data_IF_496828506126
#
_entry.id   IF_496828506126
#
_cell.length_a   1.000
_cell.length_b   1.000
_cell.length_c   1.000
_cell.angle_alpha   90.00
_cell.angle_beta   90.00
_cell.angle_gamma   90.00
#
_symmetry.space_group_name_H-M   'P 1'
#
loop_
_entity.id
_entity.type
_entity.pdbx_description
1 polymer ?
#
# COMPACT_ATOMS: atom_id res chain seq x y z
N UNK A 1 -31.39 10.09 -23.66
CA UNK A 1 -30.29 10.77 -22.67
C UNK A 1 -29.07 9.62 -23.33
N UNK A 2 -28.32 9.83 -23.59
CA UNK A 2 -27.34 8.93 -23.71
C UNK A 2 -26.28 9.85 -23.51
N UNK A 3 -25.67 9.89 -22.52
CA UNK A 3 -24.40 10.71 -21.95
C UNK A 3 -23.38 9.98 -22.75
N UNK A 4 -22.09 10.49 -22.94
CA UNK A 4 -21.54 9.33 -23.72
C UNK A 4 -19.81 9.39 -22.66
N UNK A 5 -19.80 8.67 -22.68
CA UNK A 5 -18.44 8.18 -21.51
C UNK A 5 -17.08 9.37 -22.22
N UNK A 6 -16.92 9.55 -21.91
CA UNK A 6 -15.81 10.46 -22.61
C UNK A 6 -14.73 9.84 -22.36
N UNK A 7 -14.29 9.08 -23.14
CA UNK A 7 -13.09 8.53 -23.28
C UNK A 7 -11.33 9.27 -23.14
N UNK A 8 -11.25 8.72 -21.58
CA UNK A 8 -9.82 9.66 -21.39
C UNK A 8 -9.09 9.64 -22.21
N UNK A 9 -7.82 10.56 -22.50
CA UNK A 9 -7.35 10.32 -23.39
C UNK A 9 -6.28 9.32 -23.73
N UNK A 10 -6.39 8.74 -25.01
CA UNK A 10 -5.40 7.83 -24.97
C UNK A 10 -3.88 8.04 -25.07
N UNK A 11 -3.58 7.91 -23.96
CA UNK A 11 -1.73 7.93 -23.89
C UNK A 11 -0.85 6.85 -24.54
N UNK A 12 -0.22 7.40 -25.85
CA UNK A 12 0.85 6.46 -26.73
C UNK A 12 1.47 5.32 -25.69
N UNK A 13 1.05 5.05 -24.86
CA UNK A 13 1.88 3.50 -24.33
C UNK A 13 1.57 2.15 -24.88
N UNK A 14 1.88 1.83 -25.64
CA UNK A 14 1.16 0.39 -26.21
C UNK A 14 1.67 -0.80 -25.39
N UNK A 15 2.08 -0.53 -24.38
CA UNK A 15 2.18 -1.85 -23.39
C UNK A 15 1.75 -1.03 -21.94
N UNK A 16 0.55 -1.92 -21.97
CA UNK A 16 0.21 -1.81 -20.28
C UNK A 16 0.10 -2.96 -19.58
N UNK A 17 0.42 -2.90 -18.13
CA UNK A 17 0.40 -4.01 -17.86
C UNK A 17 -0.55 -4.71 -17.80
N UNK A 18 -0.10 -6.00 -17.73
CA UNK A 18 -1.14 -6.78 -17.71
C UNK A 18 -2.54 -6.79 -16.93
N UNK A 19 -2.28 -5.77 -16.05
CA UNK A 19 -3.71 -5.94 -14.98
C UNK A 19 -4.29 -4.83 -15.11
N UNK A 20 -3.72 -4.20 -16.16
CA UNK A 20 -4.75 -2.67 -16.75
C UNK A 20 -6.17 -2.95 -16.95
N UNK A 21 -6.78 -2.09 -16.05
CA UNK A 21 -8.14 -2.29 -16.17
C UNK A 21 -9.18 -3.51 -15.61
N UNK A 22 -8.30 -3.79 -14.42
CA UNK A 22 -8.69 -5.16 -14.15
C UNK A 22 -9.39 -4.56 -12.63
N UNK A 23 -10.93 -4.83 -12.01
CA UNK A 23 -11.52 -3.61 -11.17
C UNK A 23 -11.00 -4.77 -9.77
N UNK A 24 -10.22 -6.11 -9.34
CA UNK A 24 -10.03 -6.37 -8.54
C UNK A 24 -8.23 -6.04 -8.19
N UNK A 25 -7.96 -5.08 -8.73
CA UNK A 25 -6.51 -4.45 -8.23
C UNK A 25 -7.07 -3.31 -7.75
N UNK A 26 -7.91 -2.04 -8.05
CA UNK A 26 -8.26 -1.29 -7.52
C UNK A 26 -9.54 -1.42 -6.75
N UNK A 27 -9.47 -1.90 -5.84
CA UNK A 27 -11.14 -2.26 -5.57
C UNK A 27 -12.14 -1.23 -5.04
N UNK A 28 -13.00 -1.21 -5.36
CA UNK A 28 -14.07 -0.40 -5.37
C UNK A 28 -14.55 -0.43 -3.37
N UNK A 29 -14.42 0.82 -2.80
CA UNK A 29 -14.46 0.73 -1.25
C UNK A 29 -16.05 0.49 -1.34
N UNK A 30 -16.85 0.12 -1.65
CA UNK A 30 -18.26 -0.83 -1.52
C UNK A 30 -17.96 -2.22 -1.36
N UNK A 31 -16.67 -2.97 -1.97
CA UNK A 31 -16.78 -4.07 -1.88
C UNK A 31 -15.93 -5.25 -0.87
N UNK A 32 -15.58 -3.86 0.47
CA UNK A 32 -14.56 -4.43 1.17
C UNK A 32 -15.29 -3.65 2.28
N UNK A 33 -15.36 -4.44 4.00
CA UNK A 33 -15.43 -3.28 5.07
C UNK A 33 -13.94 -3.58 6.52
N UNK A 34 -13.30 -4.63 5.92
CA UNK A 34 -12.42 -4.49 6.86
C UNK A 34 -10.82 -4.87 6.35
N UNK A 35 -9.57 -4.48 6.89
CA UNK A 35 -8.45 -4.67 5.61
C UNK A 35 -8.39 -5.85 5.78
N UNK A 36 -8.98 -7.23 6.20
CA UNK A 36 -9.18 -8.37 5.66
C UNK A 36 -9.40 -9.27 5.01
N UNK A 37 -10.77 -8.86 4.25
CA UNK A 37 -11.82 -8.18 3.37
C UNK A 37 -10.91 -7.51 2.15
N UNK A 38 -10.18 -6.70 2.25
CA UNK A 38 -9.29 -6.03 0.83
C UNK A 38 -8.34 -6.92 0.53
N UNK A 39 -7.41 -7.51 1.46
CA UNK A 39 -6.33 -8.64 1.44
C UNK A 39 -7.03 -10.04 0.74
N UNK A 40 -8.02 -10.61 1.55
CA UNK A 40 -8.75 -11.75 0.36
C UNK A 40 -9.12 -11.46 -0.90
N UNK A 41 -9.48 -10.50 -1.07
CA UNK A 41 -9.81 -9.85 -2.87
C UNK A 41 -8.47 -9.33 -3.78
N UNK A 42 -7.19 -9.38 -2.80
CA UNK A 42 -6.17 -8.97 -3.41
C UNK A 42 -5.39 -9.78 -3.38
N UNK A 43 -5.13 -10.46 -2.86
CA UNK A 43 -3.91 -11.69 -2.66
C UNK A 43 -4.22 -12.57 -4.00
N UNK A 44 -5.81 -13.59 -4.63
CA UNK A 44 -5.39 -13.80 -5.67
C UNK A 44 -4.95 -13.28 -7.27
N UNK A 45 -5.13 -11.79 -7.02
CA UNK A 45 -4.84 -11.31 -8.47
C UNK A 45 -3.43 -10.75 -8.37
N UNK A 46 -2.67 -10.78 -6.64
CA UNK A 46 -1.64 -10.27 -6.39
C UNK A 46 -0.38 -10.94 -7.57
N UNK A 47 -0.14 -12.23 -7.86
CA UNK A 47 0.71 -12.95 -8.81
C UNK A 47 0.98 -12.24 -9.89
N UNK A 48 -0.07 -11.54 -10.13
CA UNK A 48 -0.13 -11.29 -11.84
C UNK A 48 0.99 -10.00 -11.80
N UNK A 49 1.18 -9.12 -10.80
CA UNK A 49 2.64 -8.32 -10.87
C UNK A 49 3.64 -9.24 -10.53
N UNK A 50 3.92 -10.52 -10.45
CA UNK A 50 5.22 -11.63 -10.61
C UNK A 50 6.08 -11.59 -11.44
N UNK A 51 7.05 -10.90 -11.72
CA UNK A 51 8.06 -10.43 -12.49
C UNK A 51 7.84 -9.26 -13.27
N UNK A 52 6.53 -8.50 -13.05
CA UNK A 52 5.88 -7.25 -14.02
C UNK A 52 7.40 -6.48 -14.41
N UNK A 53 7.69 -5.95 -15.46
CA UNK A 53 8.66 -5.30 -15.44
C UNK A 53 8.37 -3.71 -15.28
N UNK A 54 6.92 -3.07 -14.96
CA UNK A 54 6.03 -2.09 -14.60
C UNK A 54 6.24 -1.99 -13.04
N UNK A 55 6.64 -2.62 -11.74
CA UNK A 55 6.45 -2.47 -10.88
C UNK A 55 6.63 -0.98 -10.18
N UNK A 56 8.37 -0.80 -10.38
CA UNK A 56 8.49 0.71 -9.92
C UNK A 56 7.75 2.24 -10.86
N UNK A 57 7.52 1.63 -11.95
CA UNK A 57 6.78 2.58 -13.08
C UNK A 57 5.61 3.06 -12.35
N UNK A 58 4.42 1.85 -11.82
CA UNK A 58 3.12 1.56 -11.63
C UNK A 58 2.82 2.10 -10.01
N UNK A 59 3.97 2.32 -9.00
CA UNK A 59 4.00 2.94 -8.18
C UNK A 59 3.81 4.21 -8.18
N UNK A 60 5.20 5.06 -9.06
CA UNK A 60 5.19 6.19 -8.81
C UNK A 60 4.32 7.01 -9.87
N UNK A 61 3.30 5.84 -10.41
CA UNK A 61 2.29 6.72 -11.44
C UNK A 61 0.68 6.97 -10.34
N UNK A 62 0.62 5.69 -9.16
CA UNK A 62 -0.30 5.44 -8.72
C UNK A 62 -0.12 6.66 -7.25
N UNK A 63 1.08 6.77 -6.87
CA UNK A 63 1.46 7.27 -5.63
C UNK A 63 0.60 6.90 -4.40
N UNK A 64 0.66 5.70 -3.79
CA UNK A 64 -0.39 5.24 -2.85
C UNK A 64 -0.56 5.42 -1.80
N UNK A 65 0.66 5.92 -1.46
CA UNK A 65 0.85 6.90 0.09
C UNK A 65 0.56 7.90 0.18
N UNK A 66 0.58 8.31 -0.97
CA UNK A 66 0.01 9.90 -0.71
C UNK A 66 -1.00 9.92 -1.23
N UNK A 67 -1.85 9.34 -1.75
CA UNK A 67 -3.53 9.14 -1.98
C UNK A 67 -4.41 8.20 -1.18
N UNK A 68 -3.57 7.85 -0.34
CA UNK A 68 -4.60 6.44 0.41
C UNK A 68 -5.11 5.59 -0.46
N UNK A 69 -4.45 5.01 -1.49
CA UNK A 69 -5.04 3.67 -2.32
C UNK A 69 -4.82 2.69 -1.42
N UNK A 70 -6.24 1.93 -2.01
CA UNK A 70 -6.56 0.82 -1.75
C UNK A 70 -6.35 -0.49 -2.47
N UNK A 71 -5.30 -1.70 -2.24
CA UNK A 71 -5.43 -2.42 -3.49
C UNK A 71 -4.28 -2.79 -3.91
N UNK A 72 -4.16 -3.29 -5.21
CA UNK A 72 -2.77 -4.10 -5.47
C UNK A 72 -2.29 -2.76 -6.46
N UNK A 73 -1.10 -2.47 -6.05
CA UNK A 73 0.12 -1.42 -7.19
C UNK A 73 1.52 -2.22 -6.66
N UNK A 74 1.98 -2.52 -7.19
CA UNK A 74 3.40 -2.51 -7.89
C UNK A 74 4.08 -4.13 -7.09
N UNK A 75 2.87 -5.11 -7.08
CA UNK A 75 3.11 -6.36 -6.72
C UNK A 75 3.25 -5.99 -4.97
N UNK A 76 2.43 -5.03 -4.70
CA UNK A 76 2.24 -5.04 -3.00
C UNK A 76 0.57 -4.78 -2.73
N UNK A 77 0.46 -5.40 -1.91
CA UNK A 77 -0.94 -4.78 -1.43
C UNK A 77 -1.47 -3.58 -0.38
N UNK A 78 -1.83 -2.64 -0.97
CA UNK A 78 -2.16 -1.32 -0.25
C UNK A 78 -3.58 -0.97 0.76
N UNK A 79 -3.09 -0.54 1.76
CA UNK A 79 -4.81 -0.34 2.78
C UNK A 79 -4.08 1.09 3.13
N UNK A 80 -4.74 2.39 2.60
CA UNK A 80 -4.97 3.62 3.42
C UNK A 80 -3.17 4.13 3.01
N UNK A 81 -2.59 3.56 1.86
CA UNK A 81 -1.43 4.10 1.39
C UNK A 81 -0.77 3.41 2.19
N UNK A 82 -0.89 2.40 2.90
CA UNK A 82 0.10 1.59 4.21
C UNK A 82 0.40 -0.16 3.37
N UNK A 83 1.49 -0.11 2.88
CA UNK A 83 2.00 -1.91 2.64
C UNK A 83 1.69 -2.56 3.55
N UNK A 84 0.36 -3.12 3.49
CA UNK A 84 0.14 -4.70 4.33
C UNK A 84 0.38 -6.34 3.64
N UNK A 85 0.40 -6.49 2.54
CA UNK A 85 1.15 -7.60 1.67
C UNK A 85 2.40 -7.27 0.67
N UNK A 86 3.04 -8.26 0.38
CA UNK A 86 3.98 -8.19 -0.62
C UNK A 86 4.33 -9.52 -1.09
N UNK A 87 4.63 -9.35 -2.50
CA UNK A 87 5.45 -9.98 -3.10
C UNK A 87 6.61 -10.46 -2.17
N UNK A 88 7.04 -12.46 -2.04
CA UNK A 88 8.24 -12.38 -1.78
C UNK A 88 9.40 -11.64 -2.68
N UNK A 89 9.49 -11.54 -3.85
CA UNK A 89 10.07 -10.77 -5.12
C UNK A 89 10.11 -9.38 -4.89
N UNK A 90 9.29 -8.62 -4.04
CA UNK A 90 9.07 -7.20 -4.35
C UNK A 90 10.34 -6.51 -3.79
N UNK A 91 11.39 -5.76 -4.76
CA UNK A 91 12.32 -5.42 -3.87
C UNK A 91 12.02 -3.84 -3.67
N UNK A 92 12.63 -3.76 -2.18
CA UNK A 92 12.39 -2.24 -1.36
C UNK A 92 13.02 -1.31 -2.86
N UNK A 93 13.93 -1.54 -3.65
CA UNK A 93 14.71 -0.02 -4.44
C UNK A 93 13.28 0.11 -5.54
N UNK A 94 12.00 -0.51 -5.89
CA UNK A 94 11.24 -0.07 -6.90
C UNK A 94 10.15 0.91 -5.87
N UNK A 95 10.59 1.14 -4.85
CA UNK A 95 9.34 2.32 -3.76
C UNK A 95 10.35 3.39 -4.16
N UNK A 96 9.74 4.42 -4.07
CA UNK A 96 10.55 5.69 -4.36
C UNK A 96 11.94 6.33 -3.89
N UNK A 97 12.25 6.85 -4.21
CA UNK A 97 13.90 7.50 -3.89
C UNK A 97 13.38 8.21 -2.06
N UNK A 98 14.93 7.60 -1.44
CA UNK A 98 14.83 8.52 0.09
C UNK A 98 14.60 9.99 0.29
N UNK A 99 13.75 10.21 0.74
CA UNK A 99 13.87 11.82 1.02
C UNK A 99 14.93 11.84 2.29
N UNK A 100 16.06 13.04 2.35
CA UNK A 100 16.46 12.95 3.21
C UNK A 100 16.34 14.10 4.02
N UNK A 101 16.13 13.47 5.46
CA UNK A 101 15.21 14.51 6.61
C UNK A 101 16.35 14.57 7.36
N UNK A 102 16.01 15.34 8.34
CA UNK A 102 17.15 16.12 9.67
C UNK A 102 17.62 14.60 10.40
N UNK A 103 15.99 13.51 10.54
CA UNK A 103 16.44 12.55 11.54
C UNK A 103 16.93 11.48 11.12
N UNK A 104 17.34 11.03 9.55
CA UNK A 104 17.92 10.03 8.56
C UNK A 104 19.17 9.74 9.55
N UNK A 105 19.93 8.26 9.90
CA UNK A 105 20.65 8.09 10.70
C UNK A 105 20.20 7.81 12.00
N UNK A 106 18.86 8.03 12.52
CA UNK A 106 18.36 7.51 13.52
C UNK A 106 17.51 6.40 13.66
N UNK A 107 16.99 5.37 14.59
CA UNK A 107 15.33 4.60 14.44
C UNK A 107 14.34 5.80 14.19
N UNK A 108 14.06 6.98 14.60
CA UNK A 108 13.14 7.70 14.28
C UNK A 108 12.78 7.65 13.01
N UNK A 109 14.42 8.44 12.01
CA UNK A 109 14.63 8.50 10.59
C UNK A 109 14.11 7.27 9.64
N UNK A 110 14.66 6.15 10.46
CA UNK A 110 14.39 5.01 9.58
C UNK A 110 12.55 4.70 9.82
N UNK A 111 11.74 4.86 10.54
CA UNK A 111 10.54 4.81 10.79
C UNK A 111 9.96 5.86 9.87
N UNK A 112 10.50 7.14 9.42
CA UNK A 112 9.54 7.70 8.80
C UNK A 112 9.63 8.04 7.61
N UNK A 113 11.15 7.38 7.22
CA UNK A 113 10.96 6.83 5.45
C UNK A 113 9.98 5.31 5.43
N UNK A 114 9.52 4.58 6.57
CA UNK A 114 8.64 3.57 6.26
C UNK A 114 7.40 3.79 6.23
N UNK A 115 6.92 4.91 6.90
CA UNK A 115 5.47 5.84 6.88
C UNK A 115 5.07 6.64 5.76
N UNK A 116 6.80 7.20 4.88
CA UNK A 116 6.19 7.64 3.51
C UNK A 116 6.72 6.46 2.57
N UNK A 117 6.67 5.49 2.43
CA UNK A 117 6.72 4.41 1.79
C UNK A 117 7.83 4.42 1.10
N UNK A 118 8.30 5.11 0.93
CA UNK A 118 10.23 5.43 0.33
C UNK A 118 11.39 4.38 0.62
N UNK A 119 12.75 4.68 -0.20
CA UNK A 119 13.44 3.65 0.30
C UNK A 119 13.60 4.14 1.49
N UNK A 120 14.85 3.25 1.97
CA UNK A 120 15.66 3.72 3.10
C UNK A 120 16.73 4.51 2.72
N UNK A 121 17.26 5.33 3.06
CA UNK A 121 18.43 6.11 2.80
C UNK A 121 19.71 5.50 3.26
N UNK A 122 20.87 5.83 3.03
CA UNK A 122 21.96 4.54 3.43
C UNK A 122 22.33 4.59 5.16
N UNK A 123 21.91 6.06 5.63
CA UNK A 123 21.84 6.84 6.86
C UNK A 123 20.67 5.83 7.66
N UNK A 124 20.07 5.32 7.54
CA UNK A 124 18.62 4.91 7.97
C UNK A 124 18.70 3.13 7.68
N UNK A 125 19.27 2.48 6.50
CA UNK A 125 19.26 1.22 6.81
C UNK A 125 19.67 0.29 7.70
N UNK A 126 21.03 0.65 8.90
CA UNK A 126 21.24 0.00 9.63
C UNK A 126 20.13 -0.09 10.91
N UNK A 127 19.26 0.83 10.94
CA UNK A 127 17.95 0.95 11.73
C UNK A 127 16.61 0.80 11.39
N UNK A 128 16.83 -0.21 10.00
CA UNK A 128 15.51 -0.24 9.19
C UNK A 128 14.99 -1.71 10.26
N UNK A 129 13.84 -1.81 10.20
CA UNK A 129 13.02 -2.71 10.80
C UNK A 129 11.44 -3.03 9.89
N UNK A 130 11.12 -3.90 9.86
CA UNK A 130 9.91 -4.25 9.04
C UNK A 130 8.70 -3.25 10.42
N UNK A 131 7.79 -2.97 9.54
CA UNK A 131 6.53 -2.61 10.56
C UNK A 131 5.72 -4.27 11.21
N UNK A 132 4.51 -4.50 12.24
CA UNK A 132 3.86 -5.08 12.23
C UNK A 132 2.75 -4.95 11.14
N UNK A 133 2.32 -5.92 10.66
CA UNK A 133 1.71 -5.70 9.43
C UNK A 133 0.26 -5.04 9.98
N UNK A 134 -0.35 -4.06 9.21
CA UNK A 134 -1.83 -3.70 10.03
C UNK A 134 -3.07 -4.49 10.20
N UNK A 135 -3.03 -5.62 9.47
CA UNK A 135 -4.32 -6.38 9.49
C UNK A 135 -4.34 -6.96 10.70
N UNK A 136 -3.68 -7.05 11.25
CA UNK A 136 -2.86 -8.20 12.17
C UNK A 136 -3.76 -7.91 13.80
N UNK A 137 -3.29 -5.84 13.85
CA UNK A 137 -3.97 -5.77 14.77
C UNK A 137 -5.87 -5.50 15.40
N UNK A 138 -5.55 -5.40 13.72
CA UNK A 138 -7.68 -5.45 14.08
C UNK A 138 -8.02 -6.45 14.59
N UNK A 139 -7.68 -7.59 15.31
CA UNK A 139 -8.03 -8.73 16.40
C UNK A 139 -8.14 -8.71 17.62
N UNK A 140 -7.30 -7.44 18.12
CA UNK A 140 -8.09 -7.11 19.37
C UNK A 140 -9.57 -5.99 19.76
N UNK A 141 -10.91 -6.59 19.96
CA UNK A 141 -11.54 -5.31 20.15
C UNK A 141 -10.70 -4.87 21.25
N UNK A 142 -11.60 -3.82 21.03
CA UNK A 142 -11.19 -2.41 22.41
C UNK A 142 -11.55 -3.09 23.39
N UNK A 143 -10.40 -2.77 24.22
CA UNK A 143 -10.31 -3.01 25.91
C UNK A 143 -11.74 -2.44 26.57
N UNK A 144 -12.63 -3.37 26.66
CA UNK A 144 -14.20 -2.98 27.66
C UNK A 144 -13.32 -1.44 27.92
N UNK A 145 -14.19 -0.82 28.21
CA UNK A 145 -14.66 0.76 28.90
C UNK A 145 -14.77 -0.25 30.56
N UNK A 146 -13.74 -0.36 31.54
CA UNK A 146 -14.05 -0.87 32.82
C UNK A 146 -15.21 0.29 33.41
N UNK A 147 -15.98 -0.10 33.25
CA UNK A 147 -17.31 0.51 33.92
C UNK A 147 -17.40 0.14 35.30
N UNK A 148 -16.58 0.97 36.12
CA UNK A 148 -16.36 1.27 37.71
C UNK A 148 -17.54 1.36 38.27
N UNK A 149 -18.17 -0.05 39.52
CA UNK A 149 -19.35 0.57 39.70
C UNK A 149 -19.04 1.70 40.41
N UNK A 150 -20.18 2.53 40.87
CA UNK A 150 -20.62 3.51 41.73
C UNK A 150 -21.00 3.07 43.17
N UNK A 151 -19.87 3.41 43.79
CA UNK A 151 -20.05 3.22 45.98
C UNK A 151 -21.59 3.66 46.31
N UNK A 152 -22.25 3.25 46.32
CA UNK A 152 -23.08 4.27 47.08
C UNK A 152 -22.82 3.83 48.44
#
# INVERSE_FOLDING_TARGET
MTGSRSALPRTHVTDHAPCWGDPDFAVADNRWKTGKDLVAICEPVLYVCGGCPHRAACIRQVLPAKNDFDGVCGGRIWLNGVVVHALPDADPSELPPAVIRKSCGTAAGSRAHRRAVEQQCPRCEPFYRPAPNPVDDEDHPEAQQLELPDVA
#
